data_IF_183761352349
#
_entry.id   IF_183761352349
#
_cell.length_a   1.000
_cell.length_b   1.000
_cell.length_c   1.000
_cell.angle_alpha   90.00
_cell.angle_beta   90.00
_cell.angle_gamma   90.00
#
_symmetry.space_group_name_H-M   'P 1'
#
loop_
_entity.id
_entity.type
_entity.pdbx_description
1 polymer ?
#
# COMPACT_ATOMS: atom_id res chain seq x y z
N UNK A 1 16.30 17.57 -18.95
CA UNK A 1 16.50 16.67 -18.27
C UNK A 1 15.12 16.19 -17.29
N UNK A 2 14.13 16.24 -17.37
CA UNK A 2 13.29 16.35 -16.48
C UNK A 2 13.59 15.18 -15.60
N UNK A 3 13.83 15.52 -13.85
CA UNK A 3 14.20 14.32 -13.15
C UNK A 3 12.74 14.32 -12.53
N UNK A 4 12.03 13.53 -12.75
CA UNK A 4 10.63 12.64 -12.26
C UNK A 4 11.12 12.24 -10.71
N UNK A 5 10.70 12.78 -10.72
CA UNK A 5 10.78 12.28 -8.65
C UNK A 5 9.73 11.68 -8.21
N UNK A 6 10.33 9.91 -7.92
CA UNK A 6 9.24 9.03 -7.35
C UNK A 6 8.15 9.75 -6.58
N UNK A 7 7.20 9.35 -6.50
CA UNK A 7 5.98 10.11 -5.99
C UNK A 7 6.43 8.83 -4.59
N UNK A 8 6.80 9.82 -3.53
CA UNK A 8 6.52 9.36 -2.09
C UNK A 8 5.93 9.60 -0.98
N UNK A 9 5.12 8.63 -0.29
CA UNK A 9 4.33 8.79 0.44
C UNK A 9 4.14 7.53 1.55
N UNK A 10 4.76 7.96 2.64
CA UNK A 10 5.01 7.23 3.88
C UNK A 10 4.03 6.90 4.74
N UNK A 11 3.26 5.64 4.77
CA UNK A 11 2.12 5.11 5.33
C UNK A 11 2.28 4.95 7.10
N UNK A 12 1.38 4.92 7.41
CA UNK A 12 1.24 4.34 9.75
C UNK A 12 0.15 3.42 9.33
N UNK A 13 0.36 1.90 10.00
CA UNK A 13 -0.83 1.52 9.87
C UNK A 13 -1.06 0.47 11.51
N UNK A 14 -2.08 0.58 12.08
CA UNK A 14 -2.67 0.63 13.78
C UNK A 14 -2.40 -0.94 13.56
N UNK A 15 -2.44 -1.73 14.38
CA UNK A 15 -2.82 -3.24 15.24
C UNK A 15 -4.06 -2.84 15.31
N UNK A 16 -4.84 -3.67 14.75
CA UNK A 16 -6.01 -3.94 15.15
C UNK A 16 -7.26 -3.59 14.40
N UNK A 17 -7.00 -2.42 13.52
CA UNK A 17 -7.84 -1.25 12.96
C UNK A 17 -7.68 -1.65 11.64
N UNK A 18 -8.68 -1.08 10.67
CA UNK A 18 -8.89 -1.50 9.36
C UNK A 18 -8.20 -0.57 8.89
N UNK A 19 -7.24 -0.54 7.73
CA UNK A 19 -6.32 0.13 6.83
C UNK A 19 -7.17 0.42 5.61
N UNK A 20 -7.15 2.11 5.07
CA UNK A 20 -7.51 2.23 3.85
C UNK A 20 -6.93 3.77 3.32
N UNK A 21 -6.39 3.65 2.17
CA UNK A 21 -5.69 4.64 1.37
C UNK A 21 -6.56 5.12 0.07
N UNK A 22 -7.27 6.10 0.08
CA UNK A 22 -8.10 6.19 -1.14
C UNK A 22 -7.05 7.25 -1.84
N UNK A 23 -7.01 7.07 -3.35
CA UNK A 23 -5.96 7.79 -4.36
C UNK A 23 -6.76 8.15 -5.52
N UNK A 24 -6.88 9.21 -5.87
CA UNK A 24 -7.16 9.80 -6.89
C UNK A 24 -5.99 9.70 -8.33
N UNK A 25 -6.41 9.43 -9.32
CA UNK A 25 -5.46 9.27 -10.13
C UNK A 25 -5.67 10.36 -11.39
N UNK A 26 -4.94 11.65 -11.54
CA UNK A 26 -5.06 12.55 -12.46
C UNK A 26 -3.72 12.69 -13.31
N UNK A 27 -4.51 13.00 -14.61
CA UNK A 27 -3.34 13.44 -15.98
C UNK A 27 -3.89 14.81 -16.46
N UNK A 28 -2.72 15.85 -16.24
CA UNK A 28 -3.29 17.42 -16.67
C UNK A 28 -4.25 17.73 -15.97
N UNK A 29 -4.60 17.66 -14.56
CA UNK A 29 -5.68 17.84 -13.61
C UNK A 29 -7.40 17.31 -14.22
N UNK A 30 -7.11 16.27 -14.57
CA UNK A 30 -8.39 15.85 -15.38
C UNK A 30 -7.85 14.46 -14.37
N UNK A 31 -9.50 13.20 -14.28
CA UNK A 31 -9.01 11.78 -13.81
C UNK A 31 -8.64 11.24 -14.78
N UNK A 32 -7.66 10.18 -14.32
CA UNK A 32 -7.02 9.23 -15.54
C UNK A 32 -8.52 8.51 -15.68
N UNK A 33 -8.94 7.63 -16.82
CA UNK A 33 -9.74 6.58 -16.83
C UNK A 33 -9.32 5.37 -16.78
N UNK A 34 -9.54 4.37 -15.52
CA UNK A 34 -8.86 3.02 -14.93
C UNK A 34 -9.89 2.00 -15.77
N UNK A 35 -10.53 2.18 -16.94
CA UNK A 35 -11.16 1.32 -16.78
C UNK A 35 -10.67 -0.14 -17.64
N UNK A 36 -10.72 -1.59 -17.12
CA UNK A 36 -9.57 -2.31 -17.29
C UNK A 36 -8.18 -2.38 -16.79
N UNK A 37 -7.92 -1.28 -15.86
CA UNK A 37 -6.52 -1.06 -15.82
C UNK A 37 -6.82 -2.67 -14.28
N UNK A 38 -5.83 -2.96 -13.92
CA UNK A 38 -5.67 -3.94 -12.68
C UNK A 38 -4.67 -3.19 -11.86
N UNK A 39 -4.63 -3.35 -10.19
CA UNK A 39 -3.49 -2.36 -9.27
C UNK A 39 -2.87 -3.56 -8.46
N UNK A 40 -1.94 -3.49 -8.21
CA UNK A 40 -0.87 -3.99 -7.15
C UNK A 40 -0.37 -3.71 -6.14
N UNK A 41 -0.25 -3.74 -5.18
CA UNK A 41 0.47 -3.18 -3.86
C UNK A 41 0.86 -4.26 -2.90
N UNK A 42 2.35 -4.40 -2.67
CA UNK A 42 2.90 -5.30 -1.97
C UNK A 42 3.39 -4.37 -0.17
N UNK A 43 3.33 -5.23 1.10
CA UNK A 43 4.40 -4.75 1.71
C UNK A 43 5.90 -5.22 2.07
N UNK A 44 7.16 -5.38 1.65
CA UNK A 44 7.89 -6.17 2.38
C UNK A 44 9.14 -5.39 2.79
N UNK A 45 9.88 -6.47 3.99
CA UNK A 45 10.92 -5.90 4.90
C UNK A 45 11.86 -5.03 3.94
N UNK A 46 12.40 -4.84 2.73
CA UNK A 46 13.22 -4.46 1.92
C UNK A 46 13.20 -4.02 0.34
N UNK A 47 13.79 -3.40 -0.30
CA UNK A 47 13.73 -3.38 -1.50
C UNK A 47 14.31 -4.15 -2.09
N UNK A 48 15.20 -4.99 -1.49
CA UNK A 48 16.63 -5.85 -2.02
C UNK A 48 15.24 -7.11 -3.14
N UNK A 49 16.44 -7.40 -3.90
CA UNK A 49 15.64 -8.77 -4.39
C UNK A 49 15.76 -9.93 -3.52
N UNK A 50 14.66 -10.55 -3.52
CA UNK A 50 13.95 -11.72 -2.37
C UNK A 50 13.48 -10.95 -1.18
N UNK A 51 13.53 -9.93 -0.96
CA UNK A 51 13.02 -9.74 0.03
C UNK A 51 11.50 -10.52 0.45
N UNK A 52 11.36 -10.60 2.09
CA UNK A 52 10.14 -11.25 2.51
C UNK A 52 9.17 -10.60 2.53
N UNK A 53 7.96 -11.19 1.56
CA UNK A 53 6.62 -10.51 2.09
C UNK A 53 6.20 -10.53 3.24
N UNK A 54 5.95 -9.74 3.67
CA UNK A 54 5.61 -9.27 4.84
C UNK A 54 3.57 -9.15 4.64
N UNK A 55 3.13 -8.47 3.79
CA UNK A 55 1.58 -8.92 3.83
C UNK A 55 1.33 -8.43 2.12
N UNK A 56 -0.07 -8.42 1.52
CA UNK A 56 -0.36 -7.73 0.34
C UNK A 56 -1.40 -7.10 0.60
N UNK A 57 -1.40 -5.55 0.14
CA UNK A 57 -2.49 -4.67 0.02
C UNK A 57 -3.55 -5.31 -0.63
N UNK A 58 -5.02 -5.63 -0.65
CA UNK A 58 -6.02 -5.67 -1.69
C UNK A 58 -5.92 -3.83 -2.11
N UNK A 59 -6.01 -3.89 -3.18
CA UNK A 59 -5.58 -2.54 -4.34
C UNK A 59 -6.90 -3.21 -5.44
N UNK A 60 -7.75 -2.36 -4.72
CA UNK A 60 -9.11 -2.02 -5.98
C UNK A 60 -9.68 -0.86 -6.89
N UNK A 61 -10.13 -0.93 -8.23
CA UNK A 61 -10.54 0.34 -8.45
C UNK A 61 -11.71 0.54 -8.42
N UNK A 62 -12.51 1.29 -7.39
CA UNK A 62 -13.64 1.69 -7.40
C UNK A 62 -14.44 2.58 -7.89
N UNK A 63 -13.77 3.10 -8.80
CA UNK A 63 -14.52 4.37 -9.68
C UNK A 63 -13.93 4.92 -10.58
N UNK A 64 -13.57 3.56 -11.91
CA UNK A 64 -12.52 3.47 -13.16
C UNK A 64 -12.67 4.77 -13.71
N UNK A 65 -14.29 5.21 -14.09
CA UNK A 65 -14.36 6.78 -15.15
C UNK A 65 -13.57 7.74 -14.28
N UNK A 66 -13.43 7.70 -12.86
CA UNK A 66 -12.93 9.02 -11.89
C UNK A 66 -11.74 8.46 -11.10
N UNK A 67 -10.79 7.56 -11.99
CA UNK A 67 -8.99 7.37 -11.44
C UNK A 67 -9.34 7.18 -9.80
N UNK A 68 -10.29 6.59 -9.21
CA UNK A 68 -10.41 6.01 -8.21
C UNK A 68 -9.90 4.66 -7.54
N UNK A 69 -8.61 4.45 -6.63
CA UNK A 69 -8.01 2.99 -6.12
C UNK A 69 -8.09 3.05 -4.82
N UNK A 70 -8.45 2.42 -4.38
CA UNK A 70 -8.38 1.86 -2.64
C UNK A 70 -7.43 1.13 -2.10
N UNK A 71 -6.45 1.16 -1.45
CA UNK A 71 -5.65 0.31 -0.77
C UNK A 71 -6.06 -0.23 0.26
N UNK A 72 -6.33 -1.15 0.72
CA UNK A 72 -6.83 -1.63 2.39
C UNK A 72 -6.14 -3.39 2.79
N UNK A 73 -6.10 -3.02 3.79
CA UNK A 73 -6.01 -4.14 4.66
C UNK A 73 -7.55 -4.52 6.05
N UNK A 74 -7.51 -5.50 6.22
CA UNK A 74 -8.51 -6.05 7.45
C UNK A 74 -8.37 -5.48 8.68
N UNK A 75 -8.60 -5.19 9.78
CA UNK A 75 -8.22 -5.06 11.33
C UNK A 75 -7.75 -6.90 11.61
N UNK A 76 -7.89 -7.60 10.82
CA UNK A 76 -7.18 -9.21 10.99
C UNK A 76 -5.90 -9.46 10.94
N UNK A 77 -5.90 -8.62 9.14
CA UNK A 77 -4.88 -8.53 8.49
C UNK A 77 -3.73 -7.45 9.22
N UNK A 78 -3.82 -6.72 9.89
CA UNK A 78 -3.25 -5.61 10.03
C UNK A 78 -2.80 -6.47 11.81
N UNK A 79 -3.88 -6.84 12.15
CA UNK A 79 -3.59 -7.50 13.56
C UNK A 79 -2.39 -8.69 13.39
N UNK A 80 -2.37 -9.32 12.38
CA UNK A 80 -1.29 -10.35 12.24
C UNK A 80 -0.13 -9.48 11.42
N UNK A 81 0.18 -8.25 10.87
CA UNK A 81 1.23 -7.95 10.61
C UNK A 81 2.42 -8.20 11.92
N UNK A 82 1.59 -8.71 13.62
CA UNK A 82 2.71 -8.75 14.34
C UNK A 82 2.65 -10.33 14.66
N UNK A 83 3.72 -10.85 14.72
CA UNK A 83 4.06 -12.51 15.16
C UNK A 83 3.29 -12.51 16.71
N UNK A 84 2.39 -13.33 16.90
CA UNK A 84 1.74 -13.49 18.06
C UNK A 84 2.82 -13.92 19.33
N UNK A 85 3.88 -14.46 18.89
CA UNK A 85 4.51 -14.47 20.16
C UNK A 85 5.50 -13.93 19.85
N UNK A 86 6.75 -12.89 20.56
CA UNK A 86 7.59 -12.19 21.84
C UNK A 86 7.12 -11.19 22.82
N UNK A 87 7.61 -12.07 24.34
CA UNK A 87 7.43 -10.51 24.94
C UNK A 87 8.27 -9.42 25.17
N UNK A 88 9.14 -9.09 23.95
CA UNK A 88 10.30 -8.39 23.74
C UNK A 88 10.31 -7.46 22.50
N UNK A 89 9.23 -7.59 21.99
CA UNK A 89 8.82 -7.07 20.49
C UNK A 89 8.95 -5.38 20.62
N UNK A 90 9.53 -4.63 19.49
CA UNK A 90 9.28 -3.27 19.73
C UNK A 90 8.07 -3.24 19.41
N UNK A 91 7.16 -1.74 20.12
CA UNK A 91 6.16 -1.65 19.79
C UNK A 91 5.80 -1.22 18.04
N UNK A 92 6.80 -1.02 17.60
CA UNK A 92 7.20 -0.31 16.39
C UNK A 92 7.49 -1.02 15.33
N UNK A 93 7.20 -1.46 14.35
CA UNK A 93 7.51 -2.35 12.86
C UNK A 93 7.87 -1.24 12.02
N UNK A 94 8.85 -2.17 11.06
CA UNK A 94 8.91 -1.03 9.61
C UNK A 94 8.76 -2.01 8.34
N UNK A 95 8.33 -1.73 7.02
CA UNK A 95 8.71 -2.17 6.14
C UNK A 95 8.30 -0.91 5.04
N UNK A 96 8.67 -1.58 3.72
CA UNK A 96 8.38 -0.48 2.44
C UNK A 96 7.09 -1.18 1.45
N UNK A 97 6.57 -0.46 0.98
CA UNK A 97 6.22 -0.95 0.00
C UNK A 97 5.79 0.04 -1.24
N UNK A 98 5.22 -0.37 -2.26
CA UNK A 98 4.97 0.30 -3.37
C UNK A 98 3.56 0.03 -4.07
N UNK A 99 2.93 1.12 -5.15
CA UNK A 99 1.50 0.64 -6.19
C UNK A 99 2.16 0.39 -7.40
N UNK A 100 1.64 -0.58 -8.25
CA UNK A 100 1.45 -0.13 -9.58
C UNK A 100 0.19 -0.15 -9.95
N UNK A 101 0.22 0.33 -10.91
CA UNK A 101 -1.18 -0.03 -11.56
C UNK A 101 -0.67 -1.02 -13.33
N UNK A 102 -1.29 -1.73 -13.38
CA UNK A 102 -1.32 -2.37 -15.50
C UNK A 102 -2.24 -2.09 -16.10
N UNK A 103 -1.91 -1.79 -17.37
CA UNK A 103 -3.24 -1.18 -18.50
C UNK A 103 -3.74 -2.60 -18.81
N UNK A 104 -4.42 -2.15 -19.36
CA UNK A 104 -5.47 -3.48 -20.14
C UNK A 104 -4.42 -4.33 -21.50
N UNK A 105 -3.57 -3.59 -22.09
CA UNK A 105 -2.44 -3.54 -22.94
C UNK A 105 -1.08 -4.33 -21.98
N UNK A 106 -0.89 -4.59 -20.93
CA UNK A 106 0.46 -4.78 -19.74
C UNK A 106 0.98 -3.82 -19.75
N UNK A 107 0.89 -2.64 -19.92
CA UNK A 107 1.94 -1.44 -19.76
C UNK A 107 2.00 -1.38 -17.86
N UNK A 108 3.11 -1.48 -17.19
CA UNK A 108 2.94 -1.09 -15.79
C UNK A 108 3.54 -0.15 -15.06
N UNK A 109 2.94 0.52 -14.51
CA UNK A 109 2.94 2.06 -13.98
C UNK A 109 3.47 2.12 -12.49
N UNK A 110 4.38 2.69 -12.06
CA UNK A 110 4.56 2.92 -10.56
C UNK A 110 3.60 4.15 -10.29
N UNK A 111 2.97 4.36 -9.30
CA UNK A 111 2.68 5.14 -8.88
C UNK A 111 2.74 5.72 -7.56
N UNK A 112 3.09 5.72 -6.98
CA UNK A 112 3.63 5.65 -5.37
C UNK A 112 4.67 4.98 -4.45
N UNK A 113 5.14 5.02 -3.38
CA UNK A 113 5.35 3.84 -2.79
C UNK A 113 6.04 4.89 -1.66
N UNK A 114 6.59 3.99 -0.64
CA UNK A 114 7.59 4.46 0.77
C UNK A 114 7.58 3.39 1.73
N UNK A 115 7.81 4.25 3.41
CA UNK A 115 8.25 3.60 4.30
C UNK A 115 6.89 3.42 4.75
N UNK A 116 6.55 2.17 5.16
CA UNK A 116 5.52 1.61 6.25
C UNK A 116 5.57 0.85 7.50
N UNK A 117 5.26 2.41 8.20
CA UNK A 117 4.95 2.12 9.67
C UNK A 117 3.85 1.08 10.71
N UNK A 118 3.81 0.41 11.18
CA UNK A 118 3.17 -0.19 11.96
C UNK A 118 3.38 -0.21 13.54
N UNK A 119 2.23 -0.19 14.26
CA UNK A 119 2.39 -0.18 15.77
C UNK A 119 1.37 -0.82 16.14
N UNK A 120 1.63 -1.19 17.93
CA UNK A 120 0.91 -1.77 18.16
C UNK A 120 0.23 -0.88 19.55
N UNK A 121 -1.42 -1.66 19.13
CA UNK A 121 -2.68 -0.58 20.07
C UNK A 121 -2.36 -0.95 21.62
N UNK A 122 -2.60 -0.11 22.39
CA UNK A 122 -3.19 -0.44 23.81
C UNK A 122 -4.59 -1.16 24.34
N UNK A 123 -5.20 -0.96 23.26
CA UNK A 123 -6.90 -1.34 23.24
C UNK A 123 -6.86 -2.63 22.49
N UNK A 124 -7.53 -3.40 23.03
CA UNK A 124 -7.68 -4.83 22.14
C UNK A 124 -9.14 -5.20 21.96
N UNK A 125 -9.46 -4.98 20.69
CA UNK A 125 -10.71 -4.82 20.14
C UNK A 125 -11.00 -6.44 19.08
#
# INVERSE_FOLDING_TARGET
>A
MSLTSTPKYDITITEGADFTLSLVLEEDREPMVLTGYTAQAQLRESYDQGAALIREFRADIINPPSGELILSLTSAQTMALFPVAHPQRPRTLAGYYDVFITSPTGTVTYLLGGRVIYFQTITRS
#
